data_IF_153238788872
#
_entry.id   IF_153238788872
#
_cell.length_a   1.000
_cell.length_b   1.000
_cell.length_c   1.000
_cell.angle_alpha   90.00
_cell.angle_beta   90.00
_cell.angle_gamma   90.00
#
_symmetry.space_group_name_H-M   'P 1'
#
loop_
_entity.id
_entity.type
_entity.pdbx_description
1 polymer ?
#
# COMPACT_ATOMS: atom_id res chain seq x y z
N UNK A 1 11.69 -7.67 -15.79
CA UNK A 1 10.44 -8.36 -15.58
C UNK A 1 9.65 -8.30 -14.47
N UNK A 2 9.15 -7.19 -13.84
CA UNK A 2 8.29 -7.53 -12.54
C UNK A 2 7.01 -6.66 -12.87
N UNK A 3 6.13 -7.49 -12.92
CA UNK A 3 4.75 -7.04 -13.15
C UNK A 3 4.01 -5.83 -12.92
N UNK A 4 4.48 -4.67 -13.73
CA UNK A 4 4.06 -3.64 -13.50
C UNK A 4 2.19 -3.28 -13.37
N UNK A 5 1.72 -4.48 -12.97
CA UNK A 5 0.11 -4.77 -13.11
C UNK A 5 -0.49 -5.33 -11.86
N UNK A 6 0.72 -6.29 -11.07
CA UNK A 6 0.37 -7.01 -10.11
C UNK A 6 -0.57 -6.37 -8.93
N UNK A 7 -0.15 -5.17 -8.56
CA UNK A 7 -0.76 -4.74 -6.99
C UNK A 7 -1.98 -4.08 -7.59
N UNK A 8 -2.90 -3.87 -8.41
CA UNK A 8 -3.98 -2.92 -8.31
C UNK A 8 -5.00 -3.38 -8.18
N UNK A 9 -5.12 -4.71 -8.11
CA UNK A 9 -6.28 -5.23 -7.25
C UNK A 9 -6.46 -5.36 -5.76
N UNK A 10 -5.28 -4.47 -5.46
CA UNK A 10 -5.67 -4.60 -3.75
C UNK A 10 -6.42 -3.06 -3.52
N UNK A 11 -6.59 -2.20 -5.02
CA UNK A 11 -7.55 -0.91 -4.34
C UNK A 11 -8.78 -1.16 -4.08
N UNK A 12 -9.40 -0.89 -2.94
CA UNK A 12 -10.78 -1.20 -2.07
C UNK A 12 -10.77 -2.28 -0.92
N UNK A 13 -8.93 -2.66 -0.90
CA UNK A 13 -8.74 -3.38 0.16
C UNK A 13 -8.32 -2.57 1.55
N UNK A 14 -8.81 -2.97 3.05
CA UNK A 14 -8.19 -2.20 3.61
C UNK A 14 -6.78 -2.50 3.92
N UNK A 15 -5.61 -1.49 3.96
CA UNK A 15 -4.21 -1.87 4.42
C UNK A 15 -3.82 -1.77 5.89
N UNK A 16 -3.50 -2.75 6.32
CA UNK A 16 -3.15 -2.84 8.19
C UNK A 16 -1.55 -2.99 8.10
N UNK A 17 -1.12 -1.64 8.53
CA UNK A 17 0.37 -1.23 8.62
C UNK A 17 0.84 -2.69 9.85
N UNK A 18 2.34 -1.98 9.82
CA UNK A 18 2.84 -2.91 10.49
C UNK A 18 3.15 -2.42 11.75
N UNK A 19 2.83 -3.95 12.66
CA UNK A 19 2.54 -3.84 13.96
C UNK A 19 1.03 -3.44 14.58
N UNK A 20 0.34 -3.55 13.74
CA UNK A 20 -1.43 -3.60 13.83
C UNK A 20 -1.86 -5.10 13.66
N UNK A 21 -1.15 -5.71 12.51
CA UNK A 21 -1.56 -7.35 12.06
C UNK A 21 -1.90 -7.96 13.13
N UNK A 22 -1.45 -8.16 14.08
CA UNK A 22 -2.13 -8.87 15.38
C UNK A 22 -3.39 -8.52 15.88
N UNK A 23 -3.51 -7.88 15.59
CA UNK A 23 -5.32 -7.15 16.07
C UNK A 23 -6.48 -7.79 14.91
N UNK A 24 -5.91 -7.47 13.50
CA UNK A 24 -6.48 -8.24 12.33
C UNK A 24 -6.37 -9.53 12.07
N UNK A 25 -7.84 -9.74 12.04
CA UNK A 25 -7.69 -11.44 11.07
C UNK A 25 -7.61 -11.48 9.68
N UNK A 26 -6.64 -12.18 9.17
CA UNK A 26 -6.29 -12.40 7.87
C UNK A 26 -7.57 -12.20 7.46
N UNK A 27 -8.21 -11.15 6.28
CA UNK A 27 -9.27 -11.90 5.43
C UNK A 27 -9.12 -11.28 4.26
N UNK A 28 -10.17 -11.88 3.52
CA UNK A 28 -9.47 -11.07 1.49
C UNK A 28 -9.83 -10.19 1.52
N UNK A 29 -10.35 -9.01 2.69
CA UNK A 29 -10.42 -7.96 2.71
C UNK A 29 -9.39 -6.65 2.82
N UNK A 30 -8.32 -7.43 3.65
CA UNK A 30 -7.19 -6.79 4.74
C UNK A 30 -5.86 -6.96 3.78
N UNK A 31 -5.28 -6.07 3.77
CA UNK A 31 -3.77 -6.48 3.05
C UNK A 31 -2.53 -5.98 4.35
N UNK A 32 -1.89 -6.92 4.18
CA UNK A 32 -1.02 -6.67 5.39
C UNK A 32 0.33 -5.62 4.69
N UNK A 33 0.74 -4.73 5.36
CA UNK A 33 1.85 -3.51 4.87
C UNK A 33 3.33 -4.74 4.59
N UNK A 34 3.28 -6.00 5.15
CA UNK A 34 4.40 -6.65 5.39
C UNK A 34 4.40 -8.07 4.22
N UNK A 35 3.43 -7.40 3.10
CA UNK A 35 3.25 -8.60 2.37
C UNK A 35 3.19 -7.55 0.94
N UNK A 36 3.59 -6.29 1.02
CA UNK A 36 4.26 -5.18 -0.40
C UNK A 36 5.59 -5.26 -0.02
N UNK A 37 5.87 -5.29 -1.57
CA UNK A 37 7.49 -5.42 -1.79
C UNK A 37 8.20 -4.67 -0.14
N UNK A 38 9.04 -4.62 -0.31
CA UNK A 38 10.38 -4.03 0.75
C UNK A 38 10.13 -2.78 0.56
N UNK A 39 10.55 -2.29 -0.96
CA UNK A 39 10.79 -0.95 -1.57
C UNK A 39 8.70 -0.54 -1.98
N UNK A 40 8.31 0.34 -0.74
CA UNK A 40 7.26 0.52 -0.89
C UNK A 40 7.47 1.76 0.06
N UNK A 41 5.94 2.98 -0.12
CA UNK A 41 5.62 4.10 0.08
C UNK A 41 3.71 3.70 0.59
N UNK A 42 3.44 4.22 1.71
CA UNK A 42 2.32 4.34 2.24
C UNK A 42 2.05 5.68 2.56
N UNK A 43 0.92 6.68 1.15
CA UNK A 43 0.84 7.82 1.24
C UNK A 43 -0.73 7.72 2.18
N UNK A 44 -0.57 8.33 3.30
CA UNK A 44 -1.55 8.79 4.26
C UNK A 44 -2.12 10.14 3.71
N UNK A 45 -3.25 10.33 3.86
CA UNK A 45 -4.28 12.17 3.60
C UNK A 45 -3.52 12.70 4.86
N UNK A 46 -3.19 13.92 4.03
CA UNK A 46 -2.32 15.44 4.83
C UNK A 46 -1.32 14.87 5.31
N UNK A 47 -0.52 13.45 4.55
CA UNK A 47 0.59 13.66 5.02
C UNK A 47 1.78 14.11 3.68
N UNK A 48 3.03 15.47 3.79
CA UNK A 48 3.92 15.41 2.99
C UNK A 48 4.76 14.56 2.50
N UNK A 49 5.17 13.81 1.00
CA UNK A 49 5.95 13.08 0.80
C UNK A 49 6.98 13.68 -0.37
N UNK A 50 7.57 12.78 -0.24
CA UNK A 50 8.63 13.48 -1.87
C UNK A 50 8.24 13.23 -2.86
N UNK A 51 8.12 14.13 -3.79
CA UNK A 51 7.51 13.45 -5.10
C UNK A 51 8.91 13.71 -6.00
N UNK A 52 9.87 12.57 -5.74
CA UNK A 52 10.97 11.97 -6.27
C UNK A 52 10.75 10.79 -7.00
N UNK A 53 11.07 10.55 -8.32
CA UNK A 53 10.88 9.00 -8.97
C UNK A 53 11.97 7.86 -8.86
N UNK A 54 10.80 6.99 -8.01
CA UNK A 54 11.80 5.84 -7.86
C UNK A 54 11.07 4.41 -8.22
N UNK A 55 11.52 4.31 -9.65
CA UNK A 55 11.11 3.04 -10.70
C UNK A 55 10.34 2.31 -9.64
N UNK A 56 11.61 1.39 -9.05
CA UNK A 56 11.67 0.14 -8.12
C UNK A 56 10.82 0.22 -6.96
N UNK A 57 9.82 1.31 -6.78
CA UNK A 57 8.55 1.98 -5.20
C UNK A 57 7.76 1.54 -5.02
N UNK A 58 6.88 0.79 -4.54
CA UNK A 58 5.46 1.00 -5.22
C UNK A 58 4.67 1.77 -3.85
N UNK A 59 4.23 3.03 -4.69
CA UNK A 59 3.54 3.83 -3.71
C UNK A 59 1.80 3.26 -3.69
N UNK A 60 1.45 3.49 -2.37
CA UNK A 60 0.45 2.49 -2.07
C UNK A 60 -0.44 4.02 -1.24
N UNK A 61 -1.48 4.57 -2.34
CA UNK A 61 -2.14 5.73 -1.21
C UNK A 61 -3.31 5.01 -0.42
N UNK A 62 -3.57 5.57 0.84
CA UNK A 62 -4.55 5.69 1.59
C UNK A 62 -5.58 6.77 1.47
N UNK A 63 -6.95 6.01 2.44
CA UNK A 63 -7.73 7.43 2.63
C UNK A 63 -7.91 7.10 3.96
N UNK A 64 -8.39 8.66 4.93
CA UNK A 64 -8.77 8.24 6.28
C UNK A 64 -9.10 6.94 7.12
N UNK A 65 -9.64 6.04 6.35
CA UNK A 65 -10.12 4.96 6.76
C UNK A 65 -9.49 3.39 6.20
N UNK A 66 -8.42 3.87 5.90
CA UNK A 66 -6.75 2.61 5.69
C UNK A 66 -7.45 2.30 4.32
N UNK A 67 -8.15 2.87 3.55
CA UNK A 67 -9.16 1.81 2.33
C UNK A 67 -7.85 2.28 1.38
N UNK A 68 -7.30 1.24 0.62
CA UNK A 68 -6.48 1.66 -0.75
C UNK A 68 -6.95 2.59 -1.75
N UNK A 69 -6.42 3.60 -2.35
CA UNK A 69 -7.53 4.51 -3.16
C UNK A 69 -6.61 4.02 -4.49
N UNK A 70 -5.16 3.89 -4.42
CA UNK A 70 -4.34 4.07 -5.93
C UNK A 70 -2.78 3.24 -5.35
N UNK A 71 -2.45 2.48 -6.28
CA UNK A 71 -1.38 1.73 -5.99
C UNK A 71 -0.44 2.02 -7.48
N UNK A 72 0.89 2.40 -7.32
CA UNK A 72 1.78 2.73 -8.29
C UNK A 72 2.93 2.60 -8.34
N UNK A 73 3.86 2.01 -9.24
CA UNK A 73 5.23 2.54 -9.02
C UNK A 73 5.63 3.42 -9.47
N UNK A 74 7.04 4.14 -8.78
CA UNK A 74 7.60 5.60 -9.14
C UNK A 74 8.00 6.30 -8.08
#
# INVERSE_FOLDING_TARGET
MTSENDYKHLVGKTLIEVGQEDNFQRTDNHVYESDLPENRRVIKPGYAYTCDYVEDRLCVEIDESSIIKSVNYG
#
